data_IF_882668481062
#
_entry.id   IF_882668481062
#
_cell.length_a   1.000
_cell.length_b   1.000
_cell.length_c   1.000
_cell.angle_alpha   90.00
_cell.angle_beta   90.00
_cell.angle_gamma   90.00
#
_symmetry.space_group_name_H-M   'P 1'
#
loop_
_entity.id
_entity.type
_entity.pdbx_description
1 polymer ?
#
# COMPACT_ATOMS: atom_id res chain seq x y z
N UNK A 1 28.87 -0.13 -22.64
CA UNK A 1 28.42 0.24 -22.36
C UNK A 1 27.08 -1.16 -22.92
N UNK A 2 26.57 -2.61 -21.97
CA UNK A 2 25.71 -3.07 -22.46
C UNK A 2 24.50 -2.83 -22.17
N UNK A 3 23.45 -2.36 -23.35
CA UNK A 3 22.01 -2.03 -22.90
C UNK A 3 21.62 -3.57 -22.61
N UNK A 4 20.92 -3.63 -21.46
CA UNK A 4 19.88 -5.05 -20.73
C UNK A 4 18.32 -4.87 -21.16
N UNK A 5 17.71 -5.92 -21.48
CA UNK A 5 16.51 -5.49 -22.03
C UNK A 5 15.83 -6.66 -21.20
N UNK A 6 14.86 -6.44 -19.76
CA UNK A 6 13.97 -7.51 -19.50
C UNK A 6 12.55 -7.02 -20.33
N UNK A 7 12.26 -8.21 -21.02
CA UNK A 7 10.48 -8.54 -21.70
C UNK A 7 9.48 -8.22 -20.55
N UNK A 8 8.34 -7.87 -21.31
CA UNK A 8 7.00 -7.96 -20.79
C UNK A 8 6.74 -9.53 -20.29
N UNK A 9 7.13 -10.78 -20.72
CA UNK A 9 6.80 -12.65 -20.91
C UNK A 9 8.23 -12.88 -19.58
N UNK A 10 8.94 -11.93 -19.53
CA UNK A 10 9.58 -12.09 -18.07
C UNK A 10 9.58 -11.59 -16.57
N UNK A 11 8.11 -12.05 -16.09
CA UNK A 11 7.55 -11.85 -15.10
C UNK A 11 7.55 -12.98 -14.44
N UNK A 12 6.67 -12.49 -13.00
CA UNK A 12 6.28 -13.07 -11.98
C UNK A 12 5.03 -12.58 -11.22
N UNK A 13 4.65 -12.89 -10.44
CA UNK A 13 3.22 -12.95 -9.56
C UNK A 13 3.57 -12.90 -7.81
N UNK A 14 5.18 -13.16 -7.09
CA UNK A 14 5.35 -12.89 -5.80
C UNK A 14 6.70 -12.42 -5.86
N UNK A 15 7.01 -11.99 -4.87
CA UNK A 15 8.18 -11.76 -4.36
C UNK A 15 9.13 -13.36 -3.06
N UNK A 16 9.54 -13.91 -3.94
CA UNK A 16 9.79 -15.16 -4.15
C UNK A 16 11.31 -15.54 -4.11
N UNK A 17 12.82 -15.65 -3.56
CA UNK A 17 13.71 -15.91 -3.09
C UNK A 17 14.02 -17.49 -4.26
N UNK A 18 13.41 -17.97 -4.68
CA UNK A 18 13.19 -19.46 -5.41
C UNK A 18 12.93 -18.98 -6.81
N UNK A 19 12.55 -18.18 -7.61
CA UNK A 19 12.59 -17.73 -8.73
C UNK A 19 13.75 -17.24 -9.43
N UNK A 20 14.19 -18.22 -10.25
CA UNK A 20 15.44 -18.22 -11.28
C UNK A 20 15.43 -16.53 -11.71
N UNK A 21 16.68 -16.20 -11.83
CA UNK A 21 16.44 -14.76 -12.72
C UNK A 21 16.80 -15.02 -13.98
N UNK A 22 15.97 -13.76 -14.54
CA UNK A 22 15.77 -13.47 -16.00
C UNK A 22 16.95 -13.12 -16.77
N UNK A 23 17.93 -12.27 -15.96
CA UNK A 23 19.22 -11.95 -16.48
C UNK A 23 19.83 -11.85 -15.34
N UNK A 24 21.52 -11.53 -15.60
CA UNK A 24 22.44 -11.44 -14.70
C UNK A 24 23.25 -10.17 -14.83
N UNK A 25 23.82 -9.08 -14.04
CA UNK A 25 24.59 -8.18 -14.79
C UNK A 25 25.20 -7.92 -13.20
N UNK A 26 26.96 -6.75 -13.97
CA UNK A 26 27.32 -6.62 -13.10
C UNK A 26 26.42 -4.93 -12.28
N UNK A 27 27.71 -4.60 -11.36
CA UNK A 27 26.74 -3.27 -10.55
C UNK A 27 27.38 -2.19 -10.97
N UNK A 28 26.28 -1.19 -11.49
CA UNK A 28 26.25 -0.10 -12.13
C UNK A 28 25.91 -0.50 -13.65
N UNK A 29 25.67 -1.32 -14.31
CA UNK A 29 24.85 -1.48 -15.09
C UNK A 29 23.16 -0.90 -15.35
N UNK A 30 22.87 -0.53 -17.08
CA UNK A 30 21.68 0.04 -17.20
C UNK A 30 20.86 -1.08 -17.85
N UNK A 31 19.35 -1.27 -17.07
CA UNK A 31 18.27 -1.95 -17.57
C UNK A 31 16.90 -1.43 -18.00
N UNK A 32 16.83 -2.02 -18.80
CA UNK A 32 15.31 -1.15 -19.45
C UNK A 32 13.97 -2.61 -19.74
N UNK A 33 12.92 -2.19 -18.66
CA UNK A 33 11.89 -3.22 -18.85
C UNK A 33 11.04 -2.75 -19.51
N UNK A 34 10.19 -3.62 -20.04
CA UNK A 34 8.87 -3.56 -20.72
C UNK A 34 7.58 -3.80 -19.40
N UNK A 35 7.28 -3.26 -18.95
CA UNK A 35 5.95 -3.43 -17.80
C UNK A 35 4.72 -3.65 -18.35
N UNK A 36 3.34 -4.61 -18.24
CA UNK A 36 2.16 -4.36 -17.97
C UNK A 36 1.82 -3.45 -17.05
N UNK A 37 0.34 -2.79 -16.81
CA UNK A 37 -0.30 -2.07 -16.07
C UNK A 37 -0.29 -3.25 -14.80
N UNK A 38 -1.28 -3.04 -13.63
CA UNK A 38 -1.54 -3.39 -12.42
C UNK A 38 -2.70 -4.79 -12.81
N UNK A 39 -3.48 -4.24 -14.29
CA UNK A 39 -3.96 -5.55 -14.31
C UNK A 39 -4.30 -6.85 -14.76
N UNK A 40 -2.58 -6.87 -14.93
CA UNK A 40 -1.82 -7.87 -16.33
C UNK A 40 -2.45 -7.91 -17.65
N UNK A 41 -3.09 -6.09 -18.13
CA UNK A 41 -3.04 -6.11 -19.60
C UNK A 41 -4.70 -6.76 -19.97
N UNK A 42 -5.61 -6.86 -18.43
CA UNK A 42 -7.09 -7.29 -18.47
C UNK A 42 -7.95 -6.21 -18.74
N UNK A 43 -7.28 -4.73 -18.65
CA UNK A 43 -7.72 -3.57 -18.82
C UNK A 43 -7.19 -3.07 -20.07
N UNK A 44 -8.23 -2.67 -21.01
CA UNK A 44 -7.78 -2.30 -22.47
C UNK A 44 -8.43 -0.88 -22.78
N UNK A 45 -8.36 -0.04 -23.72
CA UNK A 45 -8.71 1.72 -23.97
C UNK A 45 -10.27 1.40 -24.52
N UNK A 46 -10.31 0.47 -24.71
CA UNK A 46 -11.97 -0.46 -25.14
C UNK A 46 -13.03 -1.16 -23.90
N UNK A 47 -12.30 -1.40 -22.58
CA UNK A 47 -12.72 -1.80 -21.18
C UNK A 47 -13.70 -0.47 -21.06
N UNK A 48 -15.01 -1.28 -20.21
CA UNK A 48 -15.98 -0.63 -19.64
C UNK A 48 -15.86 -0.90 -18.39
N UNK A 49 -16.83 -0.20 -17.35
CA UNK A 49 -16.66 -0.65 -15.69
C UNK A 49 -16.93 -1.53 -15.21
N UNK A 50 -18.13 -2.24 -16.24
CA UNK A 50 -18.67 -3.47 -16.31
C UNK A 50 -17.44 -4.80 -16.47
N UNK A 51 -16.50 -4.61 -17.38
CA UNK A 51 -15.07 -5.45 -17.25
C UNK A 51 -14.60 -5.64 -16.37
N UNK A 52 -14.50 -5.03 -15.08
CA UNK A 52 -14.12 -4.93 -13.67
C UNK A 52 -14.48 -6.28 -13.19
N UNK A 53 -15.86 -6.66 -13.07
CA UNK A 53 -16.33 -7.65 -12.62
C UNK A 53 -15.70 -9.04 -13.05
N UNK A 54 -14.85 -8.64 -13.97
CA UNK A 54 -14.30 -9.95 -14.65
C UNK A 54 -12.64 -10.65 -14.47
N UNK A 55 -12.43 -9.61 -13.67
CA UNK A 55 -10.66 -9.64 -13.54
C UNK A 55 -10.24 -10.72 -12.66
N UNK A 56 -9.19 -11.67 -13.31
CA UNK A 56 -8.96 -12.51 -12.62
C UNK A 56 -7.67 -11.63 -11.29
N UNK A 57 -8.38 -11.93 -10.46
CA UNK A 57 -7.32 -10.79 -9.40
C UNK A 57 -6.21 -11.74 -8.93
N UNK A 58 -6.25 -13.04 -8.98
CA UNK A 58 -5.09 -13.61 -8.26
C UNK A 58 -3.97 -13.04 -9.76
N UNK A 59 -4.06 -12.52 -10.64
CA UNK A 59 -2.72 -12.24 -11.69
C UNK A 59 -2.78 -11.02 -11.93
N UNK A 60 -3.35 -10.08 -10.79
CA UNK A 60 -2.98 -8.45 -11.04
C UNK A 60 -1.41 -8.34 -10.27
N UNK A 61 -1.22 -7.45 -10.30
CA UNK A 61 0.12 -6.79 -10.23
C UNK A 61 1.62 -7.72 -10.20
N UNK A 62 1.84 -7.90 -11.55
CA UNK A 62 2.57 -8.77 -11.74
C UNK A 62 3.99 -7.73 -12.16
N UNK A 63 5.31 -8.24 -11.87
CA UNK A 63 6.21 -7.39 -11.84
C UNK A 63 7.62 -8.07 -12.74
N UNK A 64 8.04 -7.37 -13.73
CA UNK A 64 9.41 -8.08 -14.33
C UNK A 64 10.60 -8.43 -13.78
N UNK A 65 11.12 -9.18 -14.11
CA UNK A 65 12.64 -9.70 -13.46
C UNK A 65 12.39 -11.35 -12.81
N UNK A 66 13.36 -11.75 -12.11
CA UNK A 66 14.08 -10.91 -11.25
C UNK A 66 15.56 -10.76 -11.90
N UNK A 67 16.21 -9.39 -11.92
CA UNK A 67 17.53 -9.27 -12.13
C UNK A 67 18.32 -10.07 -10.68
N UNK A 68 19.34 -10.69 -11.77
CA UNK A 68 20.78 -10.83 -10.08
C UNK A 68 21.72 -10.22 -10.56
N UNK A 69 22.15 -8.92 -9.57
CA UNK A 69 22.98 -8.42 -9.35
C UNK A 69 24.64 -9.50 -8.88
N UNK A 70 25.58 -9.41 -9.68
CA UNK A 70 26.93 -10.27 -8.98
C UNK A 70 27.78 -9.36 -8.42
N UNK A 71 28.05 -9.94 -7.22
CA UNK A 71 28.58 -9.32 -5.86
C UNK A 71 28.14 -9.21 -4.91
N UNK A 72 26.26 -9.03 -5.02
CA UNK A 72 25.52 -8.54 -4.41
C UNK A 72 25.09 -9.44 -3.10
N UNK A 73 25.20 -9.15 -1.91
CA UNK A 73 25.15 -9.94 -0.90
C UNK A 73 23.95 -9.50 0.64
N UNK A 74 23.57 -10.14 1.10
CA UNK A 74 22.52 -10.02 2.04
C UNK A 74 23.68 -8.91 2.94
N UNK A 75 22.88 -7.77 3.58
CA UNK A 75 23.34 -7.13 4.27
C UNK A 75 23.61 -5.44 3.71
N UNK A 76 24.36 -5.64 2.06
CA UNK A 76 24.38 -4.68 0.85
C UNK A 76 22.83 -3.64 0.97
N UNK A 77 23.19 -2.41 0.20
CA UNK A 77 22.16 -2.11 -0.44
C UNK A 77 22.15 -1.83 -2.07
N UNK A 78 20.99 -2.03 -1.85
CA UNK A 78 20.83 -1.84 -3.89
C UNK A 78 20.61 -0.26 -4.06
N UNK A 79 21.04 -0.01 -4.57
CA UNK A 79 21.09 1.36 -5.24
C UNK A 79 20.17 1.48 -6.48
N UNK A 80 18.68 2.13 -6.73
CA UNK A 80 18.46 2.05 -8.04
C UNK A 80 17.85 3.65 -8.65
N UNK A 81 18.84 3.47 -9.47
CA UNK A 81 18.38 5.53 -10.27
C UNK A 81 17.45 4.95 -11.42
N UNK A 82 16.26 5.88 -11.30
CA UNK A 82 15.32 5.76 -12.40
C UNK A 82 15.59 7.24 -13.31
N UNK A 83 16.06 6.45 -14.68
CA UNK A 83 17.02 7.43 -15.42
C UNK A 83 15.73 7.37 -16.39
N UNK A 84 14.46 6.83 -17.08
CA UNK A 84 13.51 7.46 -17.84
C UNK A 84 12.12 6.60 -17.83
N UNK A 85 11.03 7.01 -17.58
CA UNK A 85 9.85 5.98 -17.91
C UNK A 85 9.21 6.53 -18.75
N UNK A 86 8.40 5.92 -19.46
CA UNK A 86 7.70 6.04 -20.92
C UNK A 86 6.60 5.41 -20.70
N UNK A 87 5.15 5.65 -20.89
CA UNK A 87 4.23 5.23 -20.66
C UNK A 87 3.47 4.80 -21.95
N UNK A 88 2.68 4.16 -21.58
CA UNK A 88 1.75 4.02 -22.98
C UNK A 88 1.17 5.21 -23.14
N UNK A 89 0.38 5.65 -24.53
CA UNK A 89 -0.21 6.68 -25.13
C UNK A 89 -1.84 6.43 -24.40
N UNK A 90 -1.97 5.52 -23.65
CA UNK A 90 -3.58 5.75 -22.80
C UNK A 90 -3.28 4.91 -21.03
N UNK A 91 -3.64 5.17 -20.61
CA UNK A 91 -3.60 4.71 -19.43
C UNK A 91 -5.45 4.41 -18.55
N UNK A 92 -5.28 4.43 -17.23
CA UNK A 92 -6.93 3.72 -16.95
C UNK A 92 -6.80 4.05 -15.19
N UNK A 93 -8.18 4.50 -14.36
CA UNK A 93 -8.38 4.69 -12.88
C UNK A 93 -9.09 3.75 -12.99
N UNK A 94 -9.85 3.32 -11.95
CA UNK A 94 -10.76 2.12 -11.55
C UNK A 94 -11.04 2.33 -9.72
N UNK A 95 -12.36 2.50 -10.10
CA UNK A 95 -13.47 2.06 -8.28
C UNK A 95 -13.63 0.92 -8.49
N UNK A 96 -13.07 -0.29 -7.81
CA UNK A 96 -13.05 -1.29 -7.59
C UNK A 96 -13.68 -1.76 -6.35
N UNK A 97 -15.52 -2.19 -6.56
CA UNK A 97 -15.81 -2.41 -5.28
C UNK A 97 -14.84 -2.87 -4.27
N UNK A 98 -15.30 -2.56 -3.10
CA UNK A 98 -14.91 -3.66 -1.73
C UNK A 98 -13.01 -3.05 -2.07
N UNK A 99 -12.55 -1.98 -2.75
CA UNK A 99 -11.33 -1.66 -2.50
C UNK A 99 -10.85 -0.93 -2.45
N UNK A 100 -9.98 -0.14 -1.99
CA UNK A 100 -9.24 1.33 -1.58
C UNK A 100 -10.10 1.80 -0.68
N UNK A 101 -8.98 3.07 0.33
CA UNK A 101 -9.48 3.63 1.24
C UNK A 101 -11.54 3.83 1.57
N UNK A 102 -11.72 4.37 0.05
CA UNK A 102 -13.63 4.78 0.12
C UNK A 102 -14.14 3.62 -0.13
N UNK A 103 -13.67 2.26 -0.30
CA UNK A 103 -14.59 1.06 -0.82
C UNK A 103 -15.98 1.19 -0.47
N UNK A 104 -16.61 1.76 1.01
CA UNK A 104 -17.76 1.87 2.04
C UNK A 104 -18.18 3.41 0.91
N UNK A 105 -17.85 4.58 0.27
CA UNK A 105 -18.80 5.32 0.11
C UNK A 105 -18.79 5.26 -1.63
N UNK A 106 -18.09 4.64 -2.21
CA UNK A 106 -18.03 4.00 -3.53
C UNK A 106 -18.40 2.56 -3.48
N UNK A 107 -19.14 1.69 -3.64
CA UNK A 107 -19.68 0.80 -3.57
C UNK A 107 -19.84 0.30 -4.78
N UNK A 108 -20.27 0.92 -5.99
CA UNK A 108 -20.33 0.95 -7.26
C UNK A 108 -18.77 0.99 -8.41
N UNK A 109 -18.61 -0.19 -9.22
CA UNK A 109 -17.90 0.18 -10.10
C UNK A 109 -17.68 1.56 -11.00
N UNK A 110 -16.12 2.12 -11.25
CA UNK A 110 -16.19 2.93 -12.55
C UNK A 110 -14.94 2.89 -12.72
N UNK A 111 -14.70 3.39 -14.10
CA UNK A 111 -13.94 3.53 -15.34
C UNK A 111 -13.68 4.59 -15.75
N UNK A 112 -12.56 5.07 -15.87
CA UNK A 112 -11.73 6.23 -16.57
C UNK A 112 -11.11 5.56 -17.52
N UNK A 113 -11.13 5.90 -18.76
CA UNK A 113 -10.24 5.40 -19.28
C UNK A 113 -9.39 7.03 -19.96
N UNK A 114 -7.91 6.91 -19.88
CA UNK A 114 -7.09 8.13 -20.01
C UNK A 114 -6.62 8.42 -21.42
N UNK A 115 -6.48 9.78 -22.09
CA UNK A 115 -5.47 9.40 -23.36
C UNK A 115 -4.29 10.50 -22.77
N UNK A 116 -3.13 9.66 -23.26
CA UNK A 116 -1.95 9.83 -22.72
C UNK A 116 -1.24 10.90 -23.68
N UNK A 117 -1.82 10.63 -25.13
CA UNK A 117 -1.11 10.80 -26.39
C UNK A 117 -0.50 12.13 -26.27
N UNK A 118 -0.63 13.22 -25.65
CA UNK A 118 -0.16 14.40 -25.35
C UNK A 118 0.88 14.23 -24.16
N UNK A 119 0.97 13.64 -23.34
CA UNK A 119 1.67 13.77 -22.11
C UNK A 119 3.04 12.78 -22.30
N UNK A 120 2.89 11.98 -22.88
CA UNK A 120 3.83 10.83 -23.69
C UNK A 120 4.69 11.25 -24.35
N UNK A 121 4.90 12.40 -24.75
CA UNK A 121 5.54 13.15 -25.66
C UNK A 121 6.41 14.52 -25.60
N UNK A 122 6.30 14.65 -24.24
CA UNK A 122 6.86 15.43 -23.56
C UNK A 122 7.91 15.32 -22.69
N UNK A 123 9.42 15.28 -23.18
CA UNK A 123 10.74 14.46 -23.54
C UNK A 123 10.65 15.03 -21.81
N UNK A 124 10.35 15.80 -20.89
CA UNK A 124 10.64 16.17 -19.27
C UNK A 124 10.02 15.26 -18.59
N UNK A 125 9.07 14.85 -19.18
CA UNK A 125 8.60 13.78 -18.18
C UNK A 125 7.31 14.19 -17.38
N UNK A 126 7.05 15.74 -17.85
CA UNK A 126 6.45 16.10 -17.19
C UNK A 126 5.27 17.22 -18.32
N UNK A 127 3.67 16.57 -18.35
CA UNK A 127 2.66 16.80 -18.70
C UNK A 127 1.28 17.11 -18.07
N UNK A 128 0.71 16.51 -18.96
CA UNK A 128 -0.52 16.32 -18.12
C UNK A 128 -1.88 15.62 -19.06
N UNK A 129 -3.04 15.23 -18.10
CA UNK A 129 -4.00 14.13 -18.99
C UNK A 129 -5.32 14.68 -18.47
N UNK A 130 -6.05 14.82 -19.39
CA UNK A 130 -7.05 15.37 -19.25
C UNK A 130 -8.35 14.74 -18.46
N UNK A 131 -8.64 15.08 -16.80
CA UNK A 131 -9.80 14.18 -16.52
C UNK A 131 -10.94 14.91 -16.91
N UNK A 132 -11.29 16.45 -17.16
CA UNK A 132 -12.83 17.03 -18.15
C UNK A 132 -11.95 17.91 -18.62
N UNK A 133 -12.44 17.73 -20.18
CA UNK A 133 -11.68 18.24 -21.44
C UNK A 133 -12.51 19.74 -21.42
N UNK A 134 -13.67 19.62 -21.65
CA UNK A 134 -15.29 20.42 -21.62
C UNK A 134 -14.92 21.31 -20.27
N UNK A 135 -14.83 21.19 -18.83
CA UNK A 135 -14.41 21.96 -17.69
C UNK A 135 -13.20 22.26 -17.68
N UNK A 136 -12.11 21.69 -18.19
CA UNK A 136 -10.83 22.84 -18.38
C UNK A 136 -10.17 21.78 -17.08
N UNK A 137 -10.93 20.32 -16.29
CA UNK A 137 -9.77 19.83 -15.71
C UNK A 137 -8.36 19.15 -16.17
N UNK A 138 -7.38 19.38 -15.25
CA UNK A 138 -6.25 18.44 -16.03
C UNK A 138 -5.53 18.01 -14.69
N UNK A 139 -4.71 16.83 -14.85
CA UNK A 139 -4.20 15.87 -13.97
C UNK A 139 -3.14 16.33 -14.52
N UNK A 140 -1.58 16.54 -13.58
CA UNK A 140 0.01 16.65 -13.88
C UNK A 140 0.09 15.01 -14.09
N UNK A 141 0.64 14.34 -15.09
CA UNK A 141 1.48 13.32 -15.19
C UNK A 141 3.05 13.57 -14.87
N UNK A 142 3.41 12.31 -14.22
CA UNK A 142 4.69 12.69 -13.55
C UNK A 142 5.21 10.57 -13.07
N UNK A 143 5.40 10.52 -14.84
CA UNK A 143 5.54 8.89 -14.70
C UNK A 143 6.05 8.12 -13.54
N UNK A 144 5.99 6.93 -13.15
CA UNK A 144 6.32 6.33 -11.91
C UNK A 144 6.64 4.61 -12.03
N UNK A 145 7.08 4.02 -11.60
CA UNK A 145 6.74 2.46 -11.44
C UNK A 145 6.18 2.62 -9.54
N UNK A 146 5.02 1.81 -9.55
CA UNK A 146 4.79 1.75 -8.02
C UNK A 146 5.09 0.73 -7.54
N UNK A 147 5.17 -0.56 -8.32
CA UNK A 147 6.18 -1.97 -7.72
C UNK A 147 7.94 -1.52 -8.20
N UNK A 148 8.65 -1.66 -6.99
CA UNK A 148 9.98 -2.04 -7.14
C UNK A 148 10.89 -2.63 -6.01
N UNK A 149 11.42 -3.79 -6.17
CA UNK A 149 11.47 -4.21 -5.32
C UNK A 149 12.22 -5.82 -5.18
N UNK A 150 13.62 -5.63 -4.16
CA UNK A 150 13.88 -7.15 -4.02
C UNK A 150 13.72 -8.86 -3.39
N UNK A 151 13.85 -9.61 -3.49
CA UNK A 151 13.39 -10.82 -2.96
C UNK A 151 13.98 -10.95 -1.14
N UNK A 152 12.43 -11.46 -0.78
CA UNK A 152 13.12 -11.19 0.55
C UNK A 152 14.19 -12.42 1.24
N UNK A 153 14.60 -12.48 2.31
CA UNK A 153 15.43 -13.09 3.00
C UNK A 153 14.38 -14.62 3.08
N UNK A 154 13.45 -14.26 3.48
CA UNK A 154 12.31 -14.91 4.02
C UNK A 154 11.85 -16.33 3.29
N UNK A 155 12.37 -17.72 2.59
CA UNK A 155 11.40 -18.51 1.91
C UNK A 155 9.96 -18.23 1.81
N UNK A 156 9.72 -18.36 0.75
CA UNK A 156 8.24 -19.11 -0.05
C UNK A 156 8.09 -17.37 -0.68
N UNK A 157 6.84 -17.49 -0.80
CA UNK A 157 5.84 -16.59 -1.71
C UNK A 157 5.30 -15.47 -1.20
N UNK A 158 5.87 -14.19 -1.39
CA UNK A 158 5.58 -13.02 -0.83
C UNK A 158 4.24 -12.83 -2.05
N UNK A 159 3.38 -12.30 -1.74
CA UNK A 159 2.05 -11.24 -3.02
C UNK A 159 2.78 -9.81 -3.06
N UNK A 160 3.00 -9.65 -4.25
CA UNK A 160 3.14 -8.40 -5.29
C UNK A 160 2.66 -7.17 -4.23
N UNK A 161 0.98 -7.51 -4.36
CA UNK A 161 0.20 -6.62 -4.08
C UNK A 161 0.64 -5.30 -2.82
N UNK A 162 1.39 -5.52 -1.42
CA UNK A 162 1.58 -5.03 -0.60
C UNK A 162 2.79 -4.67 -0.14
N UNK A 163 3.46 -3.53 -0.28
CA UNK A 163 4.73 -3.29 0.20
C UNK A 163 5.42 -4.12 1.48
N UNK A 164 6.51 -4.15 1.29
CA UNK A 164 7.58 -4.42 2.41
C UNK A 164 8.85 -3.90 2.72
N UNK A 165 9.24 -4.45 3.83
CA UNK A 165 10.93 -3.71 4.07
C UNK A 165 12.33 -3.84 2.60
N UNK A 166 11.47 -4.73 1.86
CA UNK A 166 12.05 -5.14 0.96
C UNK A 166 11.96 -4.47 -0.69
N UNK A 167 11.11 -3.61 -0.12
CA UNK A 167 10.37 -2.51 -1.46
C UNK A 167 9.04 -3.13 -1.78
N UNK A 168 8.84 -3.83 -3.17
CA UNK A 168 7.57 -4.04 -3.28
C UNK A 168 6.48 -3.21 -3.85
N UNK A 169 5.45 -2.86 -3.85
CA UNK A 169 4.41 -2.30 -3.94
C UNK A 169 4.25 -0.59 -2.95
N UNK A 170 5.33 -0.15 -3.65
CA UNK A 170 6.02 1.18 -2.38
C UNK A 170 5.18 2.68 -3.03
N UNK A 171 3.81 2.48 -4.16
CA UNK A 171 3.51 3.76 -4.89
C UNK A 171 3.69 5.09 -3.98
N UNK A 172 5.09 5.38 -4.28
CA UNK A 172 5.52 6.34 -3.43
C UNK A 172 5.87 7.02 -5.16
N UNK A 173 4.60 8.49 -5.30
CA UNK A 173 5.00 9.17 -6.97
C UNK A 173 6.39 10.00 -6.79
N UNK A 174 6.93 9.67 -5.94
CA UNK A 174 7.95 10.90 -5.96
C UNK A 174 9.27 10.08 -6.45
N UNK A 175 9.15 8.42 -7.07
CA UNK A 175 10.14 7.61 -7.62
C UNK A 175 10.14 7.73 -8.93
N UNK A 176 10.22 8.86 -9.27
CA UNK A 176 9.85 9.47 -10.86
C UNK A 176 11.63 9.75 -11.52
N UNK A 177 11.18 9.77 -12.86
CA UNK A 177 12.62 10.11 -13.44
C UNK A 177 13.65 11.04 -12.73
N UNK A 178 14.97 10.20 -12.44
CA UNK A 178 15.63 11.19 -11.76
C UNK A 178 16.00 11.01 -10.35
N UNK A 179 14.77 9.91 -9.71
CA UNK A 179 14.84 9.97 -8.40
C UNK A 179 16.40 8.50 -7.95
N UNK A 180 16.26 8.35 -7.27
CA UNK A 180 16.89 7.19 -6.41
C UNK A 180 16.41 6.21 -4.94
N UNK A 181 15.91 5.24 -5.69
CA UNK A 181 15.74 4.57 -4.61
C UNK A 181 16.47 3.49 -3.82
N UNK A 182 16.51 3.68 -2.69
CA UNK A 182 17.68 2.19 -1.90
C UNK A 182 16.56 1.33 -1.06
N UNK A 183 17.31 -0.33 -1.56
CA UNK A 183 16.65 -1.44 -1.08
C UNK A 183 17.46 -2.02 -0.24
N UNK A 184 17.03 -2.54 1.17
CA UNK A 184 18.05 -3.49 1.88
C UNK A 184 18.25 -4.98 0.42
N UNK A 185 19.27 -5.36 0.47
CA UNK A 185 19.83 -6.72 0.15
C UNK A 185 19.66 -7.51 1.13
N UNK A 186 18.48 -8.85 1.11
CA UNK A 186 18.32 -9.97 1.86
C UNK A 186 19.12 -11.04 1.56
N UNK A 187 18.74 -11.36 -0.02
CA UNK A 187 19.14 -12.32 -0.77
C UNK A 187 20.79 -12.04 -1.66
N UNK A 188 21.59 -13.21 -1.82
CA UNK A 188 22.59 -12.69 -2.94
C UNK A 188 21.96 -12.75 -4.29
N UNK A 189 22.55 -11.89 -4.53
CA UNK A 189 21.95 -11.17 -6.04
C UNK A 189 21.18 -10.39 -6.42
N UNK A 190 20.53 -9.86 -5.01
CA UNK A 190 19.41 -9.35 -4.62
C UNK A 190 18.14 -9.71 -5.39
N UNK A 191 17.67 -10.01 -6.26
CA UNK A 191 16.41 -10.63 -7.18
C UNK A 191 15.66 -9.46 -7.75
N UNK A 192 16.21 -8.35 -8.20
CA UNK A 192 15.14 -7.16 -8.40
C UNK A 192 14.40 -7.38 -9.36
N UNK A 193 13.28 -6.62 -9.30
CA UNK A 193 11.91 -6.38 -9.91
C UNK A 193 11.30 -5.30 -9.77
N UNK A 194 10.59 -4.95 -11.16
CA UNK A 194 9.72 -3.67 -11.17
C UNK A 194 8.91 -3.76 -11.99
N UNK A 195 7.34 -3.29 -11.54
CA UNK A 195 6.45 -3.56 -12.84
C UNK A 195 5.62 -2.08 -12.29
N UNK A 196 4.03 -2.52 -12.64
CA UNK A 196 2.93 -1.75 -11.78
C UNK A 196 2.66 -0.19 -12.35
N UNK A 197 2.80 0.48 -13.84
CA UNK A 197 3.21 1.49 -14.05
C UNK A 197 1.82 2.70 -13.99
N UNK A 198 2.16 3.95 -13.88
CA UNK A 198 1.65 5.04 -13.26
C UNK A 198 2.07 6.49 -13.88
N UNK A 199 1.17 6.52 -14.75
CA UNK A 199 0.82 8.22 -15.80
C UNK A 199 0.85 9.14 -14.45
N UNK A 200 0.43 9.06 -13.39
CA UNK A 200 -0.29 9.99 -12.47
C UNK A 200 -0.97 9.57 -11.07
N UNK A 201 -0.44 9.71 -10.00
CA UNK A 201 -1.21 8.89 -8.99
C UNK A 201 -0.64 10.11 -7.15
N UNK A 202 -2.01 10.54 -6.51
CA UNK A 202 -2.32 11.08 -5.77
C UNK A 202 -1.10 10.54 -4.29
N UNK A 203 -0.78 11.18 -2.94
CA UNK A 203 -0.31 10.68 -2.09
C UNK A 203 -1.27 9.59 -1.67
N UNK A 204 -1.25 8.18 -1.42
CA UNK A 204 -1.79 7.50 -0.56
C UNK A 204 -3.07 6.77 -1.13
N UNK A 205 -2.88 6.94 -2.59
CA UNK A 205 -3.70 6.15 -3.46
C UNK A 205 -4.90 5.59 -3.31
N UNK A 206 -5.79 6.28 -2.52
CA UNK A 206 -7.04 6.88 -1.86
C UNK A 206 -7.96 5.72 -2.90
N UNK A 207 -8.11 5.11 -4.03
CA UNK A 207 -8.93 4.68 -4.43
C UNK A 207 -8.38 3.54 -4.84
N UNK A 208 -7.38 3.41 -4.82
CA UNK A 208 -6.72 1.84 -4.72
C UNK A 208 -5.85 1.46 -5.97
N UNK A 209 -6.04 2.75 -6.97
CA UNK A 209 -5.81 2.82 -8.34
C UNK A 209 -5.34 3.79 -8.80
N UNK A 210 -4.56 3.99 -9.65
CA UNK A 210 -3.11 5.13 -10.22
C UNK A 210 -3.96 6.23 -11.21
N UNK A 211 -3.28 6.27 -12.55
CA UNK A 211 -3.58 6.71 -13.95
C UNK A 211 -2.69 5.54 -14.14
N UNK A 212 -3.19 3.64 -14.21
CA UNK A 212 -2.32 2.83 -14.54
C UNK A 212 -2.21 2.91 -16.34
N UNK A 213 -0.95 2.26 -16.48
CA UNK A 213 -0.53 2.08 -17.91
C UNK A 213 0.45 1.35 -17.96
N UNK A 214 0.90 0.91 -19.28
CA UNK A 214 2.26 -0.15 -19.78
C UNK A 214 3.05 1.34 -19.41
N UNK A 215 4.41 0.43 -18.87
CA UNK A 215 5.54 1.79 -18.80
C UNK A 215 6.82 0.56 -19.85
N UNK A 216 7.72 1.37 -20.38
CA UNK A 216 8.95 0.99 -20.40
C UNK A 216 9.81 1.80 -19.53
N UNK A 217 10.79 1.36 -18.47
CA UNK A 217 11.36 1.65 -17.44
C UNK A 217 13.07 1.78 -17.41
N UNK A 218 13.47 2.42 -17.70
CA UNK A 218 15.29 2.39 -17.32
C UNK A 218 15.51 3.47 -16.41
N UNK A 219 16.37 1.87 -15.47
CA UNK A 219 16.77 2.39 -14.51
C UNK A 219 18.42 1.57 -14.35
N UNK A 220 19.17 2.37 -13.59
CA UNK A 220 20.41 1.58 -13.46
C UNK A 220 20.37 0.83 -11.90
N UNK A 221 21.13 0.22 -11.87
CA UNK A 221 21.51 -0.78 -10.52
C UNK A 221 22.72 -1.14 -10.16
N UNK A 222 22.55 0.05 -8.60
CA UNK A 222 24.14 -0.80 -8.09
C UNK A 222 24.34 -0.83 -6.53
N UNK A 223 25.01 -1.76 -6.55
CA UNK A 223 24.93 -2.69 -5.39
C UNK A 223 26.27 -1.51 -4.50
N UNK A 224 25.83 -0.80 -3.04
CA UNK A 224 26.06 -0.11 -1.90
C UNK A 224 26.88 -1.12 -0.77
N UNK A 225 27.89 -1.03 -0.79
CA UNK A 225 28.55 -1.87 0.58
C UNK A 225 28.28 -0.75 1.39
N UNK A 226 28.43 0.18 2.03
CA UNK A 226 28.17 1.71 2.88
C UNK A 226 27.31 1.74 3.24
N UNK A 227 25.93 1.54 2.96
CA UNK A 227 24.63 1.91 3.00
C UNK A 227 23.75 0.86 3.95
N UNK A 228 24.70 0.34 4.91
CA UNK A 228 24.18 -0.74 5.48
C UNK A 228 22.87 -0.64 6.33
N UNK A 229 22.92 0.98 7.20
CA UNK A 229 21.50 1.45 7.67
C UNK A 229 20.65 1.56 6.82
N UNK A 230 20.38 1.05 5.90
CA UNK A 230 18.73 1.02 4.71
C UNK A 230 18.64 -0.30 5.44
N UNK A 231 17.31 0.02 5.98
CA UNK A 231 16.56 -1.49 6.74
C UNK A 231 15.32 -1.53 5.92
N UNK A 232 14.43 -0.38 5.44
CA UNK A 232 13.38 -0.28 4.72
C UNK A 232 13.67 0.34 3.68
N UNK A 233 13.10 0.69 2.78
CA UNK A 233 12.86 1.61 1.02
C UNK A 233 13.62 2.94 1.59
N UNK A 234 14.63 3.42 1.15
CA UNK A 234 14.81 5.15 1.67
C UNK A 234 14.72 5.88 0.02
N UNK A 235 14.59 6.96 -0.31
CA UNK A 235 14.36 7.38 -1.83
C UNK A 235 15.16 8.71 -1.59
N UNK A 236 15.59 9.07 -2.54
CA UNK A 236 16.23 10.76 -2.59
C UNK A 236 15.49 11.12 -3.91
N UNK A 237 15.17 12.57 -4.12
CA UNK A 237 14.28 13.00 -5.51
C UNK A 237 14.17 14.56 -5.22
N UNK A 238 14.63 15.12 -6.81
CA UNK A 238 14.67 16.19 -6.65
C UNK A 238 13.26 16.71 -7.45
N UNK A 239 11.78 16.20 -7.83
CA UNK A 239 11.33 16.74 -8.51
C UNK A 239 9.70 17.17 -7.60
N UNK A 240 10.26 18.52 -7.15
CA UNK A 240 9.43 19.41 -6.22
C UNK A 240 9.50 20.97 -6.89
N UNK A 241 8.70 21.30 -6.98
CA UNK A 241 8.22 22.60 -8.04
C UNK A 241 9.18 24.03 -7.06
N UNK A 242 9.55 23.84 -5.95
CA UNK A 242 9.71 25.04 -4.76
C UNK A 242 11.48 24.66 -3.99
N UNK A 243 11.66 23.38 -4.17
CA UNK A 243 13.03 23.36 -3.26
C UNK A 243 14.35 22.77 -4.25
N UNK A 244 15.37 23.73 -4.32
CA UNK A 244 16.54 23.70 -4.73
C UNK A 244 17.57 22.17 -4.48
N UNK A 245 17.19 21.73 -3.04
CA UNK A 245 17.97 20.82 -2.34
C UNK A 245 17.74 19.22 -2.54
N UNK A 246 16.44 18.86 -2.82
CA UNK A 246 16.54 18.02 -3.31
C UNK A 246 15.53 17.54 -1.81
N UNK A 247 14.91 16.05 -1.60
CA UNK A 247 14.98 15.46 -0.78
C UNK A 247 15.42 13.79 -0.18
N UNK A 248 15.85 13.30 0.69
CA UNK A 248 15.77 12.20 1.39
C UNK A 248 14.93 11.79 1.74
N UNK A 249 14.19 10.93 2.09
CA UNK A 249 13.00 10.40 2.40
C UNK A 249 12.97 9.05 2.84
N UNK A 250 12.61 8.75 4.68
CA UNK A 250 13.07 7.13 4.83
C UNK A 250 11.36 6.64 4.95
N UNK A 251 11.05 5.42 4.07
CA UNK A 251 9.62 4.73 4.24
C UNK A 251 9.63 4.31 5.50
N UNK A 252 8.55 4.01 5.91
CA UNK A 252 7.91 2.84 6.88
C UNK A 252 6.76 1.97 6.60
N UNK A 253 7.29 0.59 6.59
CA UNK A 253 6.41 -0.66 6.60
C UNK A 253 5.79 -0.56 7.60
N UNK A 254 4.72 -0.96 7.88
CA UNK A 254 4.26 -1.49 9.18
C UNK A 254 2.88 -2.44 9.11
N UNK A 255 2.41 -3.44 9.58
CA UNK A 255 1.12 -3.90 9.52
C UNK A 255 0.33 -2.81 9.64
N UNK A 256 0.34 -2.29 10.34
CA UNK A 256 -0.91 -1.52 11.33
C UNK A 256 -1.73 -0.89 9.74
N UNK A 257 -0.82 -0.26 8.67
CA UNK A 257 -1.46 0.61 7.23
C UNK A 257 -1.86 -0.01 6.40
N UNK A 258 -1.13 -1.47 6.34
CA UNK A 258 -0.97 -2.57 5.43
C UNK A 258 -2.29 -3.29 5.41
N UNK A 259 -2.67 -3.51 6.66
CA UNK A 259 -3.95 -4.08 7.30
C UNK A 259 -4.99 -3.24 7.33
N UNK A 260 -5.41 -1.85 7.33
CA UNK A 260 -6.40 -1.06 6.95
C UNK A 260 -6.80 -1.35 5.45
N UNK A 261 -5.79 -0.84 4.56
CA UNK A 261 -6.07 -1.36 3.08
C UNK A 261 -6.94 -2.57 2.10
N UNK A 262 -6.38 -3.62 3.30
CA UNK A 262 -6.65 -5.26 2.73
C UNK A 262 -7.85 -5.93 3.58
N UNK A 263 -8.33 -5.37 4.69
CA UNK A 263 -8.87 -6.08 5.65
C UNK A 263 -10.78 -5.76 5.50
N UNK A 264 -10.78 -4.87 4.41
CA UNK A 264 -12.37 -4.74 3.83
C UNK A 264 -12.73 -5.94 3.27
N UNK A 265 -11.30 -6.56 2.29
CA UNK A 265 -12.06 -7.45 1.30
C UNK A 265 -12.33 -8.90 1.74
N UNK A 266 -11.89 -8.82 3.06
CA UNK A 266 -12.35 -10.67 3.27
C UNK A 266 -13.92 -10.68 3.64
N UNK A 267 -14.89 -9.63 4.51
CA UNK A 267 -15.76 -10.24 4.91
C UNK A 267 -17.19 -9.78 4.16
N UNK A 268 -16.65 -9.60 2.48
CA UNK A 268 -18.29 -9.48 2.11
C UNK A 268 -18.55 -10.72 1.30
N UNK A 269 -18.47 -11.70 1.59
CA UNK A 269 -19.12 -12.91 0.72
C UNK A 269 -19.81 -13.50 1.63
N UNK A 270 -20.88 -13.07 2.86
CA UNK A 270 -22.02 -13.23 3.39
C UNK A 270 -23.05 -12.23 3.50
N UNK A 271 -24.17 -12.09 3.24
CA UNK A 271 -25.45 -10.86 3.21
C UNK A 271 -25.55 -10.24 2.06
N UNK A 272 -26.58 -10.24 1.23
CA UNK A 272 -27.00 -9.31 0.13
C UNK A 272 -27.77 -8.24 0.95
N UNK A 273 -27.93 -7.08 -0.04
CA UNK A 273 -29.04 -6.12 -0.76
C UNK A 273 -29.50 -5.88 0.84
N UNK A 274 -29.61 -4.96 1.41
CA UNK A 274 -30.58 -3.41 1.63
C UNK A 274 -29.95 -2.14 1.12
N UNK A 275 -30.94 -1.64 0.10
CA UNK A 275 -30.28 -0.25 -0.36
C UNK A 275 -31.40 0.58 0.60
N UNK A 276 -30.10 1.65 0.68
CA UNK A 276 -30.38 3.23 1.00
C UNK A 276 -30.58 3.61 2.33
N UNK A 277 -29.50 4.84 2.69
CA UNK A 277 -29.84 5.91 3.41
C UNK A 277 -28.04 6.41 3.45
N UNK A 278 -28.05 7.35 3.76
CA UNK A 278 -26.54 8.01 3.85
C UNK A 278 -26.22 7.83 5.42
N UNK A 279 -25.28 6.84 5.35
CA UNK A 279 -24.68 6.13 6.39
C UNK A 279 -23.79 6.80 7.33
N UNK A 280 -23.44 7.44 8.88
CA UNK A 280 -23.19 8.26 8.82
C UNK A 280 -21.91 7.58 10.13
N UNK A 281 -20.34 7.64 9.63
CA UNK A 281 -19.52 6.63 10.76
C UNK A 281 -19.50 7.23 12.28
N UNK A 282 -19.79 6.07 13.08
CA UNK A 282 -19.68 6.33 14.60
C UNK A 282 -18.33 6.08 15.04
N UNK A 283 -17.81 6.83 15.71
CA UNK A 283 -16.63 6.77 16.43
C UNK A 283 -16.67 7.36 17.69
N UNK A 284 -17.40 6.11 18.76
CA UNK A 284 -17.42 7.23 20.32
C UNK A 284 -16.30 7.72 21.10
N UNK A 285 -15.89 8.23 21.41
CA UNK A 285 -14.96 8.24 22.08
C UNK A 285 -14.86 7.61 23.48
N UNK A 286 -13.40 6.95 23.82
CA UNK A 286 -13.48 5.85 24.85
C UNK A 286 -13.19 7.00 26.09
N UNK A 287 -13.91 7.06 27.65
CA UNK A 287 -14.13 7.37 28.12
C UNK A 287 -13.30 6.64 29.54
N UNK A 288 -13.15 5.40 29.46
CA UNK A 288 -12.86 4.80 30.45
C UNK A 288 -12.31 3.46 29.48
N UNK A 289 -10.77 2.99 29.86
CA UNK A 289 -9.73 3.15 30.56
C UNK A 289 -8.86 4.42 30.52
N UNK A 290 -8.31 5.50 31.33
CA UNK A 290 -7.75 6.99 31.36
C UNK A 290 -6.40 6.45 31.42
N UNK A 291 -4.90 7.47 31.26
CA UNK A 291 -3.92 7.23 31.64
C UNK A 291 -3.27 7.14 32.60
N UNK A 292 -4.55 7.20 33.97
CA UNK A 292 -4.47 7.16 35.46
C UNK A 292 -5.01 5.72 35.39
N UNK A 293 -5.41 4.80 34.59
CA UNK A 293 -6.01 3.54 35.26
C UNK A 293 -5.06 2.52 35.08
N UNK A 294 -5.27 1.79 36.09
CA UNK A 294 -4.52 0.55 36.28
C UNK A 294 -5.33 -0.64 36.75
N UNK A 295 -5.28 -1.92 35.42
CA UNK A 295 -5.92 -3.01 35.38
C UNK A 295 -4.94 -3.89 36.44
N UNK A 296 -5.31 -4.85 37.13
CA UNK A 296 -5.36 -5.83 37.36
C UNK A 296 -5.29 -7.25 36.41
N UNK A 297 -4.48 -7.99 36.41
CA UNK A 297 -4.34 -8.91 35.46
C UNK A 297 -5.27 -10.03 36.04
N UNK A 298 -6.57 -10.72 35.31
CA UNK A 298 -7.36 -11.54 36.22
C UNK A 298 -8.63 -10.65 36.52
N UNK A 299 -8.56 -9.13 36.42
CA UNK A 299 -10.01 -8.45 37.57
C UNK A 299 -11.05 -8.03 36.30
N UNK A 300 -12.19 -8.16 36.69
CA UNK A 300 -12.90 -7.67 36.07
C UNK A 300 -13.34 -6.26 35.24
N UNK A 301 -12.85 -5.29 34.92
CA UNK A 301 -13.00 -3.91 33.99
C UNK A 301 -14.00 -3.45 33.45
N UNK A 302 -14.54 -2.41 33.63
CA UNK A 302 -15.76 -1.39 32.55
C UNK A 302 -14.72 -0.85 31.56
N UNK A 303 -14.86 -1.23 30.81
CA UNK A 303 -14.64 0.15 29.85
C UNK A 303 -16.13 0.63 29.12
N UNK A 304 -15.76 1.89 29.25
CA UNK A 304 -16.31 2.83 28.83
C UNK A 304 -16.43 3.96 27.48
N UNK A 305 -17.65 4.11 27.15
CA UNK A 305 -17.52 4.95 25.70
C UNK A 305 -18.63 6.33 25.78
N UNK A 306 -18.32 7.43 24.84
CA UNK A 306 -19.52 8.77 24.96
C UNK A 306 -20.49 8.41 24.10
N UNK A 307 -21.41 7.17 24.05
CA UNK A 307 -22.35 6.83 23.21
C UNK A 307 -24.06 7.69 23.41
N UNK A 308 -23.59 9.22 23.56
CA UNK A 308 -24.83 10.34 24.13
C UNK A 308 -24.99 10.82 22.12
N UNK A 309 -24.09 10.40 21.48
CA UNK A 309 -24.66 11.42 20.14
C UNK A 309 -24.49 10.25 18.74
N UNK A 310 -25.14 9.30 19.33
CA UNK A 310 -25.38 8.42 17.98
C UNK A 310 -25.47 9.33 16.61
N UNK A 311 -25.29 9.29 15.10
CA UNK A 311 -26.15 9.38 14.14
C UNK A 311 -27.26 8.92 13.67
N UNK A 312 -28.12 9.22 12.83
CA UNK A 312 -29.67 8.96 12.80
C UNK A 312 -29.28 7.56 12.30
N UNK A 313 -28.30 6.88 11.19
CA UNK A 313 -28.13 5.42 10.81
C UNK A 313 -26.23 5.19 11.02
N UNK A 314 -25.95 4.16 12.15
CA UNK A 314 -25.10 3.77 12.02
C UNK A 314 -24.77 2.26 11.63
N UNK A 315 -23.62 2.30 10.50
CA UNK A 315 -23.39 1.55 9.58
C UNK A 315 -22.87 0.03 9.99
N UNK A 316 -22.19 0.24 11.19
CA UNK A 316 -21.78 -1.06 12.03
C UNK A 316 -22.17 -0.60 13.42
N UNK A 317 -23.44 -1.01 13.93
CA UNK A 317 -23.65 -0.36 15.41
C UNK A 317 -23.03 -1.71 16.60
N UNK A 318 -22.13 -3.13 15.81
CA UNK A 318 -21.74 -3.78 16.67
C UNK A 318 -20.21 -3.44 16.89
N UNK A 319 -20.02 -3.18 18.45
CA UNK A 319 -18.63 -2.78 18.72
C UNK A 319 -17.63 -4.33 19.21
N UNK A 320 -16.37 -4.25 19.01
CA UNK A 320 -15.34 -5.30 19.91
C UNK A 320 -14.88 -4.16 20.40
N UNK A 321 -14.33 -4.72 21.90
CA UNK A 321 -12.89 -4.63 22.21
C UNK A 321 -11.80 -4.92 22.01
N UNK A 322 -10.75 -5.01 21.48
CA UNK A 322 -9.15 -5.06 21.88
C UNK A 322 -8.14 -4.56 22.35
N UNK A 323 -6.91 -5.26 22.83
CA UNK A 323 -6.40 -4.43 23.39
C UNK A 323 -5.02 -4.40 22.67
N UNK A 324 -4.52 -3.23 22.56
CA UNK A 324 -2.77 -3.07 22.77
C UNK A 324 -1.91 -2.56 23.11
N UNK A 325 -0.84 -3.04 22.85
CA UNK A 325 0.45 -2.58 23.48
C UNK A 325 1.62 -2.00 22.16
N UNK A 326 1.89 -0.73 22.89
CA UNK A 326 3.02 -0.41 22.24
C UNK A 326 2.53 -0.04 20.61
N UNK A 327 1.22 0.38 20.53
CA UNK A 327 0.38 0.69 19.25
C UNK A 327 0.03 -0.97 18.32
N UNK A 328 0.43 -1.62 18.66
CA UNK A 328 0.06 -3.22 17.86
C UNK A 328 -1.38 -3.36 18.28
N UNK A 329 -2.60 -4.14 17.96
CA UNK A 329 -3.49 -4.34 18.34
C UNK A 329 -3.13 -6.26 18.41
N UNK A 330 -3.93 -6.49 19.50
CA UNK A 330 -4.12 -7.95 19.61
C UNK A 330 -5.92 -8.53 18.96
N UNK A 331 -6.15 -8.36 17.77
CA UNK A 331 -7.56 -8.70 17.02
C UNK A 331 -7.76 -10.38 17.08
N UNK A 332 -6.56 -11.21 17.70
CA UNK A 332 -6.95 -12.22 17.87
C UNK A 332 -7.46 -12.47 18.98
N UNK A 333 -7.18 -12.02 20.01
CA UNK A 333 -7.69 -12.39 21.39
C UNK A 333 -8.96 -11.05 21.76
N UNK A 334 -10.00 -10.74 21.26
CA UNK A 334 -10.89 -9.65 21.65
C UNK A 334 -11.17 -9.48 23.42
N UNK A 335 -11.34 -8.49 23.68
CA UNK A 335 -11.37 -8.16 25.26
C UNK A 335 -13.11 -8.51 25.35
N UNK A 336 -13.94 -7.72 24.26
CA UNK A 336 -15.49 -8.29 24.09
C UNK A 336 -15.96 -8.00 22.71
N UNK A 337 -16.61 -9.24 22.19
CA UNK A 337 -17.27 -8.51 20.79
C UNK A 337 -18.67 -8.97 20.72
N UNK A 338 -19.21 -8.20 19.96
CA UNK A 338 -21.03 -8.43 19.51
C UNK A 338 -21.48 -7.60 20.54
N UNK A 339 -21.49 -6.45 20.74
CA UNK A 339 -22.20 -5.72 21.93
C UNK A 339 -22.69 -4.53 21.14
N UNK A 340 -23.84 -3.80 21.25
CA UNK A 340 -24.40 -2.69 20.94
C UNK A 340 -23.37 -1.26 21.15
N UNK A 341 -22.69 -0.74 20.16
CA UNK A 341 -22.13 0.78 20.42
C UNK A 341 -23.01 1.56 21.10
N UNK A 342 -24.38 1.81 21.49
CA UNK A 342 -25.23 2.67 21.99
C UNK A 342 -25.27 1.80 23.56
N UNK A 343 -24.82 1.18 24.11
CA UNK A 343 -24.36 0.11 25.11
C UNK A 343 -23.98 1.67 26.31
N UNK A 344 -22.53 1.98 25.63
CA UNK A 344 -21.45 3.30 25.76
C UNK A 344 -20.86 2.29 27.22
N UNK A 345 -21.19 1.15 27.76
CA UNK A 345 -20.27 0.28 28.32
C UNK A 345 -20.27 -0.98 28.46
N UNK A 346 -18.87 -1.69 28.64
CA UNK A 346 -19.26 -3.30 29.00
C UNK A 346 -17.91 -3.52 29.97
N UNK A 347 -18.12 -4.95 30.92
CA UNK A 347 -17.19 -5.06 31.64
C UNK A 347 -16.85 -6.01 31.00
N UNK A 348 -15.11 -6.44 31.27
CA UNK A 348 -13.97 -7.33 30.29
C UNK A 348 -13.41 -7.86 31.08
N UNK A 349 -13.03 -8.91 31.20
CA UNK A 349 -11.85 -9.66 31.89
C UNK A 349 -10.53 -9.41 31.32
N UNK A 350 -9.70 -9.06 32.02
CA UNK A 350 -8.71 -8.63 31.62
C UNK A 350 -7.29 -9.64 31.51
N UNK A 351 -7.07 -9.76 30.42
CA UNK A 351 -6.06 -11.02 29.91
C UNK A 351 -4.78 -11.54 30.49
N UNK A 352 -4.14 -12.57 30.78
CA UNK A 352 -2.93 -12.77 31.24
C UNK A 352 -1.75 -12.11 30.04
N UNK A 353 -1.31 -11.06 30.54
CA UNK A 353 -0.49 -10.39 29.61
C UNK A 353 0.86 -10.11 30.17
N UNK A 354 1.86 -9.40 29.85
CA UNK A 354 3.04 -8.87 30.48
C UNK A 354 2.76 -7.97 30.65
N UNK A 355 3.03 -7.61 32.11
CA UNK A 355 3.02 -6.24 33.12
C UNK A 355 3.46 -4.85 32.65
N UNK A 356 2.91 -4.23 31.63
CA UNK A 356 3.46 -2.97 31.05
C UNK A 356 2.66 -1.95 31.23
N UNK A 357 3.18 -0.59 30.74
CA UNK A 357 2.96 0.81 31.26
C UNK A 357 1.83 1.38 29.56
N UNK A 358 2.07 0.51 28.40
CA UNK A 358 1.71 0.46 27.06
C UNK A 358 1.06 -0.01 26.43
N UNK A 359 -0.55 -0.01 27.21
CA UNK A 359 -1.52 -0.90 27.01
C UNK A 359 -2.71 0.24 26.43
N UNK A 360 -3.43 0.17 25.38
CA UNK A 360 -4.63 0.57 25.25
C UNK A 360 -5.79 0.04 25.02
N UNK A 361 -7.36 0.25 25.30
CA UNK A 361 -8.33 -0.53 24.76
C UNK A 361 -8.44 0.38 23.04
N UNK A 362 -8.58 -0.84 22.17
CA UNK A 362 -9.46 0.15 20.86
C UNK A 362 -11.10 -0.41 21.23
N UNK A 363 -11.80 0.53 21.33
CA UNK A 363 -13.45 -0.17 20.42
C UNK A 363 -13.17 0.22 18.61
N UNK A 364 -13.75 -0.91 18.34
CA UNK A 364 -14.11 -1.40 16.98
C UNK A 364 -14.94 -1.19 16.93
N UNK A 365 -16.10 -0.89 15.81
CA UNK A 365 -17.68 -0.76 15.76
C UNK A 365 -17.15 -0.14 14.21
N UNK A 366 -18.15 0.96 13.65
CA UNK A 366 -18.42 1.47 12.11
C UNK A 366 -17.15 2.43 12.29
N UNK A 367 -16.36 2.83 13.74
CA UNK A 367 -14.63 3.41 13.35
C UNK A 367 -14.16 2.47 14.35
N UNK A 368 -12.76 3.24 14.72
CA UNK A 368 -11.97 2.90 15.61
C UNK A 368 -11.77 3.95 16.41
N UNK A 369 -11.50 3.98 17.97
CA UNK A 369 -11.41 5.21 18.85
C UNK A 369 -10.41 3.90 20.24
N UNK A 370 -9.31 5.02 20.03
CA UNK A 370 -8.53 4.01 21.31
C UNK A 370 -8.26 4.99 22.20
N UNK A 371 -8.49 4.49 23.40
CA UNK A 371 -8.27 5.12 24.94
C UNK A 371 -6.82 5.61 25.01
N UNK A 372 -6.03 6.83 26.20
CA UNK A 372 -4.44 6.84 26.39
C UNK A 372 -4.20 5.37 26.80
N UNK A 373 -3.01 5.38 27.17
CA UNK A 373 -1.79 4.69 27.31
C UNK A 373 -1.84 3.99 29.09
N UNK A 374 -2.32 2.56 29.51
CA UNK A 374 -2.66 3.08 30.90
C UNK A 374 -1.88 1.22 31.02
N UNK A 375 -1.72 1.41 32.46
CA UNK A 375 -0.80 0.15 33.51
C UNK A 375 -2.33 -1.14 33.10
N UNK A 376 -1.16 -2.15 32.95
CA UNK A 376 -1.65 -3.65 33.43
C UNK A 376 -0.50 -4.44 34.29
N UNK A 377 -0.92 -4.58 35.45
CA UNK A 377 0.12 -4.84 36.87
C UNK A 377 -0.38 -6.68 36.81
N UNK A 378 0.47 -7.21 37.64
CA UNK A 378 0.20 -8.56 37.92
C UNK A 378 -1.46 -8.72 38.91
#
# INVERSE_FOLDING_TARGET
MSIHSVKRSQCHLAWDNSIPPVIRIESGETITFDCLDASNGQVTPTSAAASLSTLDIATLDQVNGPVYLEGAFPGDTLMVEVLDIKTAEWGWTAILPGFGLLADEFPEPALKVWDLRDACKADSGQGFAWFDKDKGIKIPVRPFAGEMGVAPGEKGKFSTIPPYKTGGNIDTKHLSKGATLFLPIEVEGALFSIGDGHAAQGDGEVCGTAIETPIQATVRLTVLKDKQYVKTPHFSTRDQPDDSGGYYCTTGVAPAFTNMLFQTALFSALFGLVAGAAQDVWAPPITSPTAASVWPIGSAQNVTWDASHPPSEVTNPIGTLVLSKGGVLDIAHPLASGFPLTAGSIEVQVPTVVPADDYAVVLIGDSGNASPEFKIIL
#
